data_IF_482359420821
#
_entry.id   IF_482359420821
#
_cell.length_a   1.000
_cell.length_b   1.000
_cell.length_c   1.000
_cell.angle_alpha   90.00
_cell.angle_beta   90.00
_cell.angle_gamma   90.00
#
_symmetry.space_group_name_H-M   'P 1'
#
loop_
_entity.id
_entity.type
_entity.pdbx_description
1 polymer ?
#
# COMPACT_ATOMS: atom_id res chain seq x y z
N UNK A 1 -23.91 -13.88 -13.99
CA UNK A 1 -22.46 -13.60 -13.73
C UNK A 1 -20.96 -13.89 -14.13
N UNK A 2 -21.07 -15.19 -14.44
CA UNK A 2 -20.24 -15.78 -15.22
C UNK A 2 -19.45 -15.19 -16.58
N UNK A 3 -20.55 -14.94 -17.41
CA UNK A 3 -20.82 -14.06 -18.90
C UNK A 3 -19.92 -12.84 -19.04
N UNK A 4 -20.21 -11.80 -17.44
CA UNK A 4 -20.18 -10.65 -17.55
C UNK A 4 -18.95 -10.65 -16.63
N UNK A 5 -18.37 -11.49 -16.32
CA UNK A 5 -16.61 -11.41 -15.60
C UNK A 5 -15.69 -11.61 -17.17
N UNK A 6 -16.15 -12.75 -18.41
CA UNK A 6 -15.51 -13.39 -19.53
C UNK A 6 -15.29 -12.01 -19.97
N UNK A 7 -16.65 -11.10 -20.46
CA UNK A 7 -16.72 -9.50 -21.56
C UNK A 7 -15.40 -9.01 -20.54
N UNK A 8 -15.26 -9.05 -19.12
CA UNK A 8 -14.54 -7.98 -18.51
C UNK A 8 -13.08 -8.44 -19.03
N UNK A 9 -13.13 -9.54 -18.55
CA UNK A 9 -11.48 -10.30 -18.79
C UNK A 9 -11.23 -9.78 -20.06
N UNK A 10 -11.84 -9.80 -21.34
CA UNK A 10 -11.73 -10.08 -22.42
C UNK A 10 -11.38 -8.64 -22.89
N UNK A 11 -11.96 -7.41 -22.13
CA UNK A 11 -11.87 -5.95 -22.76
C UNK A 11 -10.55 -6.02 -22.02
N UNK A 12 -10.15 -6.73 -20.85
CA UNK A 12 -8.73 -6.08 -20.19
C UNK A 12 -7.67 -6.53 -21.13
N UNK A 13 -8.05 -8.09 -21.56
CA UNK A 13 -6.76 -8.83 -22.34
C UNK A 13 -6.60 -7.71 -23.98
N UNK A 14 -7.97 -7.09 -24.44
CA UNK A 14 -7.61 -5.84 -25.59
C UNK A 14 -7.21 -5.01 -25.44
N UNK A 15 -6.79 -4.97 -23.93
CA UNK A 15 -6.20 -3.58 -23.49
C UNK A 15 -4.44 -3.84 -23.16
N UNK A 16 -4.20 -4.88 -23.58
CA UNK A 16 -2.86 -5.16 -23.31
C UNK A 16 -2.74 -6.03 -21.81
N UNK A 17 -3.76 -6.26 -21.30
CA UNK A 17 -3.70 -7.21 -19.99
C UNK A 17 -3.85 -6.34 -18.42
N UNK A 18 -3.77 -6.67 -17.57
CA UNK A 18 -4.22 -6.02 -16.74
C UNK A 18 -2.71 -4.95 -16.20
N UNK A 19 -1.56 -5.11 -16.61
CA UNK A 19 -0.88 -4.09 -16.04
C UNK A 19 -1.17 -3.00 -16.99
N UNK A 20 -0.92 -2.89 -18.54
CA UNK A 20 -1.40 -1.49 -18.82
C UNK A 20 -2.50 -1.09 -19.35
N UNK A 21 -3.39 -2.12 -18.29
CA UNK A 21 -5.33 -1.31 -17.78
C UNK A 21 -5.06 -0.43 -16.91
N UNK A 22 -3.87 -1.02 -15.90
CA UNK A 22 -3.48 -0.16 -14.54
C UNK A 22 -2.81 1.02 -15.11
N UNK A 23 -1.84 1.10 -15.86
CA UNK A 23 -0.95 2.30 -16.32
C UNK A 23 -1.71 3.13 -17.06
N UNK A 24 -3.09 2.88 -17.58
CA UNK A 24 -3.99 3.49 -18.55
C UNK A 24 -4.99 4.05 -17.46
N UNK A 25 -4.45 3.73 -16.32
CA UNK A 25 -5.91 4.23 -15.50
C UNK A 25 -7.57 3.49 -15.42
N UNK A 26 -7.92 2.64 -16.00
CA UNK A 26 -8.47 2.14 -16.44
C UNK A 26 -9.39 1.27 -15.07
N UNK A 27 -8.84 0.59 -14.65
CA UNK A 27 -9.33 -0.01 -13.29
C UNK A 27 -10.04 0.96 -12.29
N UNK A 28 -8.91 1.84 -12.18
CA UNK A 28 -9.41 3.00 -11.08
C UNK A 28 -10.58 3.89 -11.51
N UNK A 29 -10.24 4.03 -13.03
CA UNK A 29 -11.88 4.86 -12.82
C UNK A 29 -13.08 4.16 -13.21
N UNK A 30 -13.09 2.87 -13.65
CA UNK A 30 -14.09 2.11 -13.23
C UNK A 30 -14.35 1.66 -11.38
N UNK A 31 -13.53 1.93 -10.71
CA UNK A 31 -13.56 1.65 -9.21
C UNK A 31 -14.61 2.71 -8.79
N UNK A 32 -13.77 4.18 -9.49
CA UNK A 32 -14.40 5.56 -9.14
C UNK A 32 -15.26 5.92 -9.50
N UNK A 33 -15.77 5.10 -11.01
CA UNK A 33 -17.03 5.27 -10.93
C UNK A 33 -18.85 4.84 -10.34
N UNK A 34 -17.78 3.52 -9.99
CA UNK A 34 -19.02 2.54 -9.55
C UNK A 34 -18.79 3.37 -8.38
N UNK A 35 -18.13 3.55 -7.62
CA UNK A 35 -18.09 4.36 -6.30
C UNK A 35 -19.26 5.31 -5.98
N UNK A 36 -18.79 6.61 -7.14
CA UNK A 36 -19.62 7.46 -7.30
C UNK A 36 -20.97 7.15 -7.58
N UNK A 37 -20.88 6.74 -8.61
CA UNK A 37 -22.86 5.95 -8.76
C UNK A 37 -23.17 5.51 -7.44
N UNK A 38 -22.48 4.25 -6.66
CA UNK A 38 -23.44 3.94 -5.91
C UNK A 38 -23.53 5.05 -4.66
N UNK A 39 -22.59 5.97 -4.72
CA UNK A 39 -22.55 7.07 -3.34
C UNK A 39 -23.76 8.28 -4.12
N UNK A 40 -24.27 8.55 -5.02
CA UNK A 40 -25.20 9.18 -5.91
C UNK A 40 -26.45 8.41 -5.49
N UNK A 41 -26.60 7.37 -5.20
CA UNK A 41 -27.78 6.06 -5.49
C UNK A 41 -28.08 6.70 -4.00
N UNK A 42 -27.15 5.96 -3.13
CA UNK A 42 -26.94 6.38 -1.87
C UNK A 42 -28.15 7.99 -1.11
N UNK A 43 -27.45 9.22 -1.73
CA UNK A 43 -28.26 10.41 -1.73
C UNK A 43 -29.45 10.84 -2.44
N UNK A 44 -29.24 10.09 -3.51
CA UNK A 44 -30.72 10.29 -4.14
C UNK A 44 -32.28 9.15 -3.28
N UNK A 45 -31.59 8.18 -2.33
CA UNK A 45 -32.45 7.33 -1.72
C UNK A 45 -33.14 6.38 -3.06
N UNK A 46 -32.42 6.26 -3.87
CA UNK A 46 -32.34 5.01 -4.72
C UNK A 46 -31.91 3.86 -4.31
N UNK A 47 -30.80 3.95 -3.48
CA UNK A 47 -30.30 2.79 -2.67
C UNK A 47 -30.34 3.34 -0.91
N UNK A 48 -31.46 2.47 -0.54
CA UNK A 48 -31.74 2.48 1.41
C UNK A 48 -29.81 1.87 2.17
N UNK A 49 -30.05 2.33 2.86
CA UNK A 49 -28.89 2.77 3.70
C UNK A 49 -29.36 2.45 5.24
N UNK A 50 -29.92 1.54 5.54
CA UNK A 50 -30.71 1.69 7.31
C UNK A 50 -30.05 1.90 8.17
N UNK A 51 -30.40 3.33 8.86
CA UNK A 51 -29.73 4.37 9.91
C UNK A 51 -28.74 5.51 9.46
N UNK A 52 -28.56 5.56 7.95
CA UNK A 52 -27.81 6.34 7.24
C UNK A 52 -29.12 7.36 6.81
N UNK A 53 -29.84 6.91 5.56
CA UNK A 53 -30.35 7.72 4.61
C UNK A 53 -31.73 7.47 4.72
N UNK A 54 -32.34 6.54 5.37
CA UNK A 54 -33.94 5.85 5.73
C UNK A 54 -33.11 5.15 7.19
N UNK A 55 -34.84 5.21 7.77
CA UNK A 55 -34.89 5.11 9.30
C UNK A 55 -33.83 5.42 10.17
N UNK A 56 -33.57 6.29 10.14
CA UNK A 56 -32.12 7.07 10.92
C UNK A 56 -32.66 7.44 12.04
N UNK A 57 -31.79 7.05 13.06
CA UNK A 57 -32.56 7.66 15.38
C UNK A 57 -31.80 8.84 15.67
N UNK A 58 -32.68 9.34 15.98
CA UNK A 58 -31.82 11.08 16.44
C UNK A 58 -30.66 10.84 17.63
N UNK A 59 -30.76 9.37 18.27
CA UNK A 59 -29.99 9.21 19.49
C UNK A 59 -28.56 8.74 18.45
N UNK A 60 -27.36 9.33 18.13
CA UNK A 60 -26.23 9.39 18.19
C UNK A 60 -25.32 8.23 19.09
N UNK A 61 -24.92 7.41 18.81
CA UNK A 61 -23.75 5.92 19.87
C UNK A 61 -23.01 6.62 19.37
N UNK A 62 -22.47 6.88 21.24
CA UNK A 62 -20.80 7.88 20.91
C UNK A 62 -19.99 6.50 21.02
N UNK A 63 -19.15 5.94 20.41
CA UNK A 63 -18.72 4.79 20.70
C UNK A 63 -17.09 5.54 21.40
N UNK A 64 -16.49 4.55 22.18
CA UNK A 64 -15.00 4.95 22.67
C UNK A 64 -14.46 4.69 21.32
N UNK A 65 -13.51 5.83 20.81
CA UNK A 65 -12.69 5.40 19.51
C UNK A 65 -10.87 4.75 20.52
N UNK A 66 -10.42 4.13 19.58
CA UNK A 66 -9.02 4.02 20.46
C UNK A 66 -8.50 5.20 19.71
N UNK A 67 -7.78 5.42 21.15
CA UNK A 67 -6.95 6.79 20.83
C UNK A 67 -5.62 5.98 20.93
N UNK A 68 -4.62 6.60 20.15
CA UNK A 68 -3.38 6.38 19.81
C UNK A 68 -2.17 7.36 20.84
N UNK A 69 -1.69 6.83 21.35
CA UNK A 69 -0.63 7.14 22.50
C UNK A 69 0.27 7.91 21.44
N UNK A 70 0.42 9.14 21.64
CA UNK A 70 1.61 10.06 21.07
C UNK A 70 2.92 9.91 21.53
N UNK A 71 2.88 9.51 22.76
CA UNK A 71 4.19 9.20 23.25
C UNK A 71 4.75 7.93 22.65
N UNK A 72 4.15 7.15 21.54
CA UNK A 72 4.55 5.85 20.64
C UNK A 72 5.59 6.49 19.85
N UNK A 73 6.05 7.50 19.32
CA UNK A 73 7.04 7.99 18.16
C UNK A 73 7.93 7.91 18.92
N UNK A 74 8.02 8.90 20.05
CA UNK A 74 9.29 8.83 20.75
C UNK A 74 9.89 7.93 21.14
N UNK A 75 9.11 6.57 21.75
CA UNK A 75 9.78 5.62 22.28
C UNK A 75 10.25 4.82 20.83
N UNK A 76 9.79 4.75 19.42
CA UNK A 76 10.19 3.92 18.75
C UNK A 76 11.11 4.84 18.28
N UNK A 77 11.60 6.18 18.24
CA UNK A 77 12.72 7.00 18.25
C UNK A 77 13.64 6.36 18.80
N UNK A 78 13.34 6.60 20.13
CA UNK A 78 14.69 5.61 21.16
C UNK A 78 15.38 4.64 21.26
N UNK A 79 14.77 3.78 20.76
CA UNK A 79 14.68 2.76 20.22
C UNK A 79 15.33 2.18 19.32
N UNK A 80 14.86 2.89 17.83
CA UNK A 80 15.67 3.21 16.85
C UNK A 80 17.47 3.57 16.89
N UNK A 81 17.39 4.49 18.11
CA UNK A 81 18.55 5.52 18.43
C UNK A 81 19.67 4.11 18.62
N UNK A 82 19.06 3.60 20.09
CA UNK A 82 19.59 2.58 20.71
C UNK A 82 20.17 1.42 19.51
N UNK A 83 19.55 0.61 18.90
CA UNK A 83 19.47 -0.13 17.67
C UNK A 83 20.99 0.08 16.94
N UNK A 84 21.09 1.62 16.34
CA UNK A 84 21.96 1.53 15.43
C UNK A 84 22.76 2.15 16.51
N UNK A 85 22.69 2.52 17.66
CA UNK A 85 24.13 2.56 18.12
C UNK A 85 25.04 1.05 18.75
N UNK A 86 23.89 -0.23 19.05
CA UNK A 86 24.04 -1.31 19.13
C UNK A 86 24.87 -2.25 18.36
N UNK A 87 24.32 -2.15 17.25
CA UNK A 87 24.44 -2.82 16.42
C UNK A 87 26.07 -3.07 15.36
N UNK A 88 26.32 -4.17 14.76
CA UNK A 88 27.44 -3.70 13.53
C UNK A 88 27.20 -3.05 12.60
N UNK A 89 27.69 -1.52 12.71
CA UNK A 89 27.33 -0.54 11.18
C UNK A 89 28.09 -0.98 10.20
N UNK A 90 29.25 -1.64 10.47
CA UNK A 90 30.28 -2.24 9.08
C UNK A 90 29.42 -3.19 8.30
N UNK A 91 28.71 -4.45 9.38
CA UNK A 91 28.16 -5.43 8.51
C UNK A 91 26.54 -5.11 7.87
N UNK A 92 25.95 -4.04 8.31
CA UNK A 92 25.11 -3.58 7.91
C UNK A 92 24.96 -2.48 6.54
N UNK A 93 25.98 -2.32 6.49
CA UNK A 93 26.71 -1.30 5.30
C UNK A 93 26.58 -2.42 4.28
N UNK A 94 27.82 -2.81 4.36
CA UNK A 94 27.85 -4.12 3.88
C UNK A 94 27.18 -5.26 2.93
N UNK A 95 26.03 -5.49 3.86
CA UNK A 95 24.80 -6.41 3.82
C UNK A 95 23.70 -5.48 2.69
N UNK A 96 23.78 -4.04 3.32
CA UNK A 96 22.94 -3.15 2.37
C UNK A 96 23.71 -2.92 0.63
N UNK A 97 24.66 -2.93 0.74
CA UNK A 97 25.53 -2.94 -0.37
C UNK A 97 24.75 -4.20 -1.43
N UNK A 98 25.21 -5.75 -0.94
CA UNK A 98 24.74 -6.71 -0.90
C UNK A 98 23.25 -6.58 -1.44
N UNK A 99 22.08 -6.15 -1.01
CA UNK A 99 20.95 -5.95 -1.12
C UNK A 99 20.86 -5.03 -2.54
N UNK A 100 21.63 -3.99 -2.60
CA UNK A 100 21.51 -3.29 -4.15
C UNK A 100 21.96 -4.03 -5.40
N UNK A 101 23.36 -4.59 -4.88
CA UNK A 101 23.99 -5.61 -6.26
C UNK A 101 22.89 -6.49 -6.47
N UNK A 102 22.43 -7.17 -5.56
CA UNK A 102 21.37 -8.10 -6.47
C UNK A 102 19.97 -7.66 -6.52
N UNK A 103 19.43 -6.53 -6.20
CA UNK A 103 18.54 -5.77 -6.75
C UNK A 103 18.85 -5.00 -8.47
N UNK A 104 19.80 -5.40 -8.43
CA UNK A 104 20.31 -4.48 -9.79
C UNK A 104 20.47 -6.14 -10.88
N UNK A 105 20.54 -6.94 -10.13
CA UNK A 105 20.77 -8.61 -11.03
C UNK A 105 19.09 -9.62 -10.86
N UNK A 106 18.94 -10.35 -11.97
CA UNK A 106 17.64 -11.01 -11.72
C UNK A 106 18.11 -12.17 -10.83
N UNK A 107 18.61 -12.50 -9.54
CA UNK A 107 19.29 -13.07 -8.55
C UNK A 107 17.48 -12.98 -7.83
N UNK A 108 17.52 -14.04 -6.73
CA UNK A 108 16.20 -13.69 -5.84
C UNK A 108 16.89 -13.00 -4.87
N UNK A 109 15.85 -12.00 -4.45
CA UNK A 109 16.18 -11.38 -3.20
C UNK A 109 16.49 -11.69 -1.89
N UNK A 110 15.20 -12.50 -1.46
CA UNK A 110 14.95 -12.58 -0.27
C UNK A 110 16.28 -12.97 0.42
N UNK A 111 17.08 -13.91 0.55
CA UNK A 111 18.14 -14.31 0.85
C UNK A 111 18.86 -13.24 1.36
N UNK A 112 19.47 -11.97 1.22
CA UNK A 112 19.91 -11.09 0.85
C UNK A 112 18.97 -9.71 1.90
N UNK A 113 17.63 -9.82 1.96
CA UNK A 113 16.64 -9.15 2.89
C UNK A 113 16.71 -10.12 4.15
N UNK A 114 16.70 -11.05 4.16
CA UNK A 114 17.37 -12.05 5.16
C UNK A 114 18.41 -11.49 6.03
N UNK A 115 19.54 -11.54 5.29
CA UNK A 115 21.00 -11.69 5.67
C UNK A 115 20.56 -10.06 6.78
N UNK A 116 20.03 -8.70 5.92
CA UNK A 116 19.76 -7.07 6.16
C UNK A 116 19.11 -7.69 7.31
N UNK A 117 18.01 -7.81 7.91
CA UNK A 117 16.92 -8.14 9.00
C UNK A 117 18.12 -8.86 10.00
N UNK A 118 18.68 -9.70 9.96
CA UNK A 118 19.77 -10.67 10.68
C UNK A 118 21.06 -9.71 11.34
N UNK A 119 21.03 -8.92 10.24
CA UNK A 119 22.06 -7.88 10.75
C UNK A 119 21.82 -6.20 11.56
N UNK A 120 20.56 -6.63 11.71
CA UNK A 120 20.05 -5.27 12.00
C UNK A 120 19.57 -3.81 11.29
N UNK A 121 19.62 -4.15 10.20
CA UNK A 121 19.23 -3.47 9.44
C UNK A 121 17.60 -3.09 9.47
N UNK A 122 17.05 -1.88 8.88
CA UNK A 122 16.13 -1.53 9.63
C UNK A 122 15.01 -1.55 8.41
N UNK A 123 14.21 -1.57 8.34
CA UNK A 123 12.85 -1.70 6.93
C UNK A 123 13.13 -0.19 5.85
N UNK A 124 13.44 1.20 6.75
CA UNK A 124 13.97 1.89 6.48
C UNK A 124 15.11 2.33 5.59
N UNK A 125 15.96 1.61 5.99
CA UNK A 125 17.48 1.64 5.13
C UNK A 125 17.43 0.03 3.93
N UNK A 126 16.51 -0.51 4.33
CA UNK A 126 16.79 -1.73 3.39
C UNK A 126 15.62 -1.09 1.94
N UNK A 127 14.56 -0.62 2.55
CA UNK A 127 13.76 0.38 1.09
C UNK A 127 14.44 1.27 0.29
N UNK A 128 15.26 2.06 1.41
CA UNK A 128 16.32 3.05 0.38
C UNK A 128 17.12 2.32 -0.21
N UNK A 129 17.45 1.14 0.31
CA UNK A 129 18.70 0.62 -0.76
C UNK A 129 17.87 -0.03 -2.01
N UNK A 130 16.71 -0.51 -1.98
CA UNK A 130 15.73 -0.86 -3.59
C UNK A 130 15.24 0.18 -4.08
N UNK A 131 15.17 1.36 -3.48
CA UNK A 131 14.77 2.77 -3.80
C UNK A 131 15.89 3.69 -4.90
N UNK A 132 16.99 3.17 -4.45
CA UNK A 132 17.87 3.56 -5.11
C UNK A 132 18.46 3.11 -6.32
N UNK A 133 17.95 1.46 -6.72
CA UNK A 133 17.71 0.54 -7.81
C UNK A 133 16.39 1.07 -8.51
N UNK A 134 14.95 0.76 -8.38
CA UNK A 134 13.98 1.10 -8.89
C UNK A 134 13.43 2.09 -8.64
N UNK A 135 13.92 2.95 -8.04
CA UNK A 135 12.91 4.61 -8.03
C UNK A 135 11.60 4.17 -7.05
N UNK A 136 11.52 5.10 -7.29
CA UNK A 136 9.44 5.03 -6.11
C UNK A 136 8.43 5.31 -7.66
N UNK A 137 7.28 4.64 -7.52
CA UNK A 137 6.24 4.67 -7.83
C UNK A 137 5.50 5.84 -7.70
N UNK A 138 5.30 6.02 -9.10
CA UNK A 138 4.33 7.63 -8.69
C UNK A 138 3.21 7.33 -9.52
N UNK A 139 1.87 7.24 -8.89
CA UNK A 139 0.89 7.03 -9.59
C UNK A 139 0.28 8.11 -10.73
N UNK A 140 0.26 8.11 -11.62
CA UNK A 140 0.23 9.11 -12.48
C UNK A 140 -1.18 10.10 -12.32
N UNK A 141 -1.45 11.29 -12.12
CA UNK A 141 -2.28 12.01 -11.71
C UNK A 141 -3.14 11.59 -12.85
N UNK A 142 -4.51 10.79 -12.68
CA UNK A 142 -5.77 10.44 -13.63
C UNK A 142 -6.69 11.59 -12.90
N UNK A 143 -6.95 12.57 -12.32
CA UNK A 143 -7.97 13.34 -12.17
C UNK A 143 -7.21 15.05 -13.12
#
# INVERSE_FOLDING_TARGET
IEEGIQKYIDKIDEMGGALEAIKKGYIQEEIVRSAYNYQKAVDYGEQVVVGVNEFATEEEPTPRLLEIDEGVEKRQIDRLRKLKRERDNEKVSRVLDKVRKVAESDENIMPVLIEAVKAYATVGEITDALRDVFGEYRQPSII
#
